data_IF_006370514576
#
_entry.id   IF_006370514576
#
_cell.length_a   1.000
_cell.length_b   1.000
_cell.length_c   1.000
_cell.angle_alpha   90.00
_cell.angle_beta   90.00
_cell.angle_gamma   90.00
#
_symmetry.space_group_name_H-M   'P 1'
#
loop_
_entity.id
_entity.type
_entity.pdbx_description
1 polymer ?
#
# COMPACT_ATOMS: atom_id res chain seq x y z
N UNK A 1 1.38 -19.95 -6.67
CA UNK A 1 2.10 -20.31 -7.81
C UNK A 1 1.51 -19.72 -9.03
N UNK A 2 2.41 -19.01 -10.09
CA UNK A 2 1.50 -18.30 -11.03
C UNK A 2 1.79 -19.94 -12.52
N UNK A 3 0.98 -19.86 -13.31
CA UNK A 3 0.88 -20.46 -14.18
C UNK A 3 0.53 -19.57 -16.38
N UNK A 4 1.66 -19.64 -16.66
CA UNK A 4 1.41 -18.83 -17.85
C UNK A 4 1.23 -19.81 -18.80
N UNK A 5 0.64 -19.54 -19.66
CA UNK A 5 0.31 -20.47 -21.13
C UNK A 5 1.40 -20.12 -21.97
N UNK A 6 1.90 -21.02 -22.50
CA UNK A 6 3.55 -20.89 -23.26
C UNK A 6 2.66 -21.07 -24.82
N UNK A 7 1.70 -21.90 -24.83
CA UNK A 7 0.93 -22.25 -26.63
C UNK A 7 1.32 -21.13 -27.36
N UNK A 8 1.47 -20.80 -28.45
CA UNK A 8 1.18 -20.08 -29.33
C UNK A 8 0.19 -20.08 -30.10
N UNK A 9 -0.76 -18.62 -30.20
CA UNK A 9 -2.64 -19.07 -30.52
C UNK A 9 -2.79 -19.41 -31.63
N UNK A 10 -1.35 -19.25 -32.91
CA UNK A 10 -1.83 -19.91 -34.08
C UNK A 10 -1.82 -21.82 -33.67
N UNK A 11 -0.78 -22.04 -32.70
CA UNK A 11 -1.24 -23.32 -32.75
C UNK A 11 -2.53 -24.00 -32.19
N UNK A 12 -3.61 -22.72 -31.67
CA UNK A 12 -4.61 -23.67 -30.43
C UNK A 12 -5.72 -23.84 -31.61
N UNK A 13 -5.50 -22.91 -33.20
CA UNK A 13 -6.58 -23.00 -33.74
C UNK A 13 -6.42 -23.73 -35.31
N UNK A 14 -5.10 -24.72 -34.96
CA UNK A 14 -4.67 -25.39 -36.42
C UNK A 14 -5.34 -26.61 -36.22
N UNK A 15 -6.24 -26.98 -37.16
CA UNK A 15 -7.04 -28.42 -37.24
C UNK A 15 -6.43 -29.34 -38.10
N UNK A 16 -5.76 -30.21 -37.23
CA UNK A 16 -5.08 -31.28 -38.10
C UNK A 16 -3.78 -31.84 -37.62
N UNK A 17 -3.03 -31.11 -36.82
CA UNK A 17 -1.52 -31.49 -36.61
C UNK A 17 -1.88 -32.28 -35.41
N UNK A 18 -1.59 -33.25 -35.24
CA UNK A 18 -1.62 -34.16 -34.06
C UNK A 18 -0.58 -34.43 -32.99
N UNK A 19 -0.49 -32.54 -32.26
CA UNK A 19 0.38 -32.38 -31.52
C UNK A 19 -0.16 -33.22 -30.42
N UNK A 20 0.83 -33.77 -29.77
CA UNK A 20 0.35 -34.17 -27.95
C UNK A 20 -0.80 -33.67 -27.11
N UNK A 21 -1.15 -33.92 -26.84
CA UNK A 21 -2.42 -32.90 -26.48
C UNK A 21 -1.89 -32.35 -24.81
N UNK A 22 -0.35 -31.71 -24.79
CA UNK A 22 -0.60 -31.32 -23.99
C UNK A 22 -0.06 -29.82 -23.81
N UNK A 23 -0.24 -28.63 -22.67
CA UNK A 23 -0.56 -27.75 -23.39
C UNK A 23 0.97 -27.27 -21.91
N UNK A 24 1.72 -26.14 -22.66
CA UNK A 24 3.44 -26.20 -21.59
C UNK A 24 2.77 -24.85 -21.12
N UNK A 25 3.45 -24.91 -19.68
CA UNK A 25 2.41 -23.79 -19.20
C UNK A 25 4.17 -23.42 -18.16
N UNK A 26 4.55 -21.74 -18.02
CA UNK A 26 5.23 -21.81 -17.38
C UNK A 26 4.86 -21.21 -16.30
N UNK A 27 5.58 -22.06 -15.26
CA UNK A 27 4.81 -22.26 -13.54
C UNK A 27 6.27 -21.49 -12.84
N UNK A 28 6.05 -20.94 -11.94
CA UNK A 28 7.04 -19.57 -10.55
C UNK A 28 6.10 -19.54 -9.47
N UNK A 29 7.22 -19.46 -8.57
CA UNK A 29 6.36 -18.88 -6.96
C UNK A 29 6.70 -18.08 -7.06
N UNK A 30 5.86 -16.59 -6.99
CA UNK A 30 5.71 -15.82 -6.65
C UNK A 30 5.95 -15.05 -5.06
N UNK A 31 6.85 -14.75 -4.52
CA UNK A 31 6.20 -14.21 -3.07
C UNK A 31 6.71 -12.70 -2.92
N UNK A 32 5.82 -12.13 -2.08
CA UNK A 32 5.84 -10.74 -2.10
C UNK A 32 5.07 -10.39 -0.30
N UNK A 33 6.38 -9.40 -0.20
CA UNK A 33 6.10 -9.12 1.19
C UNK A 33 5.80 -7.27 1.06
N UNK A 34 4.46 -6.99 1.42
CA UNK A 34 4.05 -5.74 1.26
C UNK A 34 3.20 -5.15 2.42
N UNK A 35 3.09 -3.99 2.37
CA UNK A 35 2.44 -3.49 3.61
C UNK A 35 1.06 -2.57 2.69
N UNK A 36 0.89 -2.56 1.52
CA UNK A 36 -0.09 -1.88 0.81
C UNK A 36 -1.30 -3.00 0.66
N UNK A 37 -1.02 -4.67 0.77
CA UNK A 37 -2.17 -5.33 1.23
C UNK A 37 -3.00 -5.07 2.56
N UNK A 38 -2.61 -4.78 3.83
CA UNK A 38 -2.60 -4.28 5.02
C UNK A 38 -4.29 -3.56 5.03
N UNK A 39 -5.39 -3.92 5.35
CA UNK A 39 -6.38 -2.87 6.01
C UNK A 39 -6.22 -2.17 6.97
N UNK A 40 -5.41 -2.39 7.93
CA UNK A 40 -4.78 -2.06 9.01
C UNK A 40 -5.01 -0.13 8.75
N UNK A 41 -4.25 0.39 7.29
CA UNK A 41 -3.83 1.53 7.01
C UNK A 41 -5.34 2.10 6.46
N UNK A 42 -6.20 2.79 6.88
CA UNK A 42 -7.69 3.48 6.47
C UNK A 42 -7.04 4.93 6.07
N UNK A 43 -7.39 5.47 4.91
CA UNK A 43 -7.11 6.41 3.60
C UNK A 43 -7.28 7.58 4.82
N UNK A 44 -6.61 8.79 5.25
CA UNK A 44 -6.91 9.98 6.04
C UNK A 44 -7.74 10.98 4.90
N UNK A 45 -8.68 11.38 5.24
CA UNK A 45 -9.43 12.08 5.10
C UNK A 45 -8.65 13.32 4.76
N UNK A 46 -9.12 14.64 3.77
CA UNK A 46 -8.41 15.52 3.16
C UNK A 46 -8.46 16.73 4.08
N UNK A 47 -9.62 16.59 5.31
CA UNK A 47 -9.20 17.68 6.84
C UNK A 47 -8.13 17.03 7.36
N UNK A 48 -8.20 15.45 7.89
CA UNK A 48 -6.90 15.32 8.35
C UNK A 48 -5.91 15.00 7.75
N UNK A 49 -5.67 15.16 6.74
CA UNK A 49 -4.47 15.72 6.14
C UNK A 49 -4.02 17.13 5.97
N UNK A 50 -4.38 18.08 6.00
CA UNK A 50 -4.39 19.22 6.00
C UNK A 50 -4.39 19.66 6.98
N UNK A 51 -4.61 19.02 8.26
CA UNK A 51 -4.30 19.14 10.05
C UNK A 51 -2.87 18.64 10.39
N UNK A 52 -2.30 17.50 9.98
CA UNK A 52 -1.43 16.31 10.08
C UNK A 52 0.06 17.83 9.19
N UNK A 53 -0.36 18.10 7.99
CA UNK A 53 0.34 19.03 7.38
C UNK A 53 0.99 19.76 8.36
N UNK A 54 -0.15 20.87 8.65
CA UNK A 54 0.35 22.17 9.74
C UNK A 54 0.59 21.67 10.80
N UNK A 55 0.49 20.52 11.31
CA UNK A 55 0.95 20.65 12.98
C UNK A 55 2.78 20.15 12.52
N UNK A 56 2.86 19.31 11.50
CA UNK A 56 4.46 19.15 10.93
C UNK A 56 4.79 20.66 10.50
N UNK A 57 4.65 21.50 10.01
CA UNK A 57 4.96 22.44 9.45
C UNK A 57 5.63 23.46 10.72
N UNK A 58 4.51 23.66 11.70
CA UNK A 58 4.29 24.46 13.01
C UNK A 58 5.52 23.55 13.66
N UNK A 59 5.53 22.26 13.65
CA UNK A 59 7.00 21.43 14.78
C UNK A 59 8.24 21.75 14.13
N UNK A 60 8.31 21.64 12.71
CA UNK A 60 9.22 22.09 12.33
C UNK A 60 10.01 23.52 12.35
N UNK A 61 8.98 24.64 12.37
CA UNK A 61 9.04 25.65 12.64
C UNK A 61 9.69 25.81 14.01
N UNK A 62 9.87 24.76 15.12
CA UNK A 62 10.07 24.94 16.46
C UNK A 62 9.01 25.55 17.31
N UNK A 63 8.15 25.52 16.86
CA UNK A 63 6.76 25.45 18.42
C UNK A 63 6.70 24.26 18.92
N UNK A 64 6.07 24.52 20.43
CA UNK A 64 5.71 23.36 21.09
C UNK A 64 4.41 22.92 20.88
N UNK A 65 3.87 21.67 21.45
CA UNK A 65 2.61 20.77 20.81
C UNK A 65 1.29 21.83 21.46
N UNK A 66 1.65 22.56 22.93
CA UNK A 66 0.70 23.53 23.54
C UNK A 66 0.23 25.05 22.54
N UNK A 67 1.79 25.43 21.80
CA UNK A 67 1.77 26.34 20.65
C UNK A 67 0.83 26.46 19.85
N UNK A 68 1.11 24.90 19.25
CA UNK A 68 0.25 24.52 17.68
C UNK A 68 -0.83 24.53 18.23
N UNK A 69 -1.59 23.67 19.59
CA UNK A 69 -2.59 23.63 19.74
C UNK A 69 -3.52 25.16 19.50
N UNK A 70 -2.90 26.01 20.46
CA UNK A 70 -3.34 27.23 21.10
C UNK A 70 -3.45 27.89 19.49
N UNK A 71 -2.81 27.64 18.85
CA UNK A 71 -2.53 28.72 16.94
C UNK A 71 -3.42 27.46 16.23
N UNK A 72 -3.88 26.74 16.60
CA UNK A 72 -5.07 25.84 15.30
C UNK A 72 -6.57 26.38 16.17
N UNK A 73 -6.80 26.24 17.41
CA UNK A 73 -7.90 27.04 17.68
C UNK A 73 -7.62 28.26 17.77
N UNK A 74 -6.85 29.21 17.90
CA UNK A 74 -7.10 30.15 17.11
C UNK A 74 -7.94 30.87 15.81
N UNK A 75 -7.16 30.04 15.22
CA UNK A 75 -7.55 29.78 13.77
C UNK A 75 -8.66 29.12 13.38
N UNK A 76 -9.50 28.96 14.44
CA UNK A 76 -10.56 28.09 14.43
C UNK A 76 -11.00 26.65 13.84
N UNK A 77 -9.63 26.21 13.56
CA UNK A 77 -9.32 24.96 13.12
C UNK A 77 -9.94 24.22 14.40
N UNK A 78 -11.00 22.63 13.73
CA UNK A 78 -11.38 22.12 15.17
C UNK A 78 -10.76 20.35 14.37
N UNK A 79 -11.17 19.47 15.43
CA UNK A 79 -10.89 18.22 15.09
C UNK A 79 -12.08 17.44 13.97
N UNK A 80 -11.64 16.65 13.55
CA UNK A 80 -12.70 15.81 12.81
C UNK A 80 -14.16 15.48 13.25
N UNK A 81 -14.14 15.34 14.70
CA UNK A 81 -15.51 15.33 15.38
C UNK A 81 -15.64 16.77 16.03
N UNK A 82 -15.10 18.02 15.81
CA UNK A 82 -15.74 19.64 15.88
C UNK A 82 -15.49 19.77 17.44
N UNK A 83 -13.87 19.08 17.79
CA UNK A 83 -13.14 19.65 19.03
C UNK A 83 -12.83 20.54 18.65
N UNK A 84 -12.03 21.33 20.22
CA UNK A 84 -11.16 22.00 20.27
C UNK A 84 -9.45 21.20 20.39
N UNK A 85 -8.44 21.81 19.52
CA UNK A 85 -7.26 20.86 20.28
C UNK A 85 -7.00 21.35 21.32
N UNK A 86 -6.17 20.49 22.16
CA UNK A 86 -5.23 20.13 22.92
C UNK A 86 -3.51 19.87 23.18
N UNK A 87 -2.75 19.93 23.79
CA UNK A 87 -1.49 19.02 23.85
C UNK A 87 -1.20 18.23 23.61
N UNK A 88 -2.22 17.35 24.29
CA UNK A 88 -1.86 15.88 24.16
C UNK A 88 -2.61 15.40 23.33
N UNK A 89 -3.67 16.31 22.64
CA UNK A 89 -3.86 15.57 21.35
C UNK A 89 -3.08 15.82 20.45
N UNK A 90 -2.48 17.05 19.68
CA UNK A 90 -1.75 17.08 18.41
C UNK A 90 -0.35 16.59 19.24
N UNK A 91 -0.18 15.76 19.89
CA UNK A 91 1.08 15.14 20.39
C UNK A 91 0.56 13.87 20.00
N UNK A 92 -0.65 13.02 20.08
CA UNK A 92 -0.83 11.98 19.61
C UNK A 92 -0.74 11.59 18.02
N UNK A 93 -1.36 12.69 17.80
CA UNK A 93 -1.65 13.19 16.09
C UNK A 93 -0.22 13.40 15.18
N UNK A 94 0.80 13.97 15.88
CA UNK A 94 1.95 13.98 15.32
C UNK A 94 2.69 12.51 15.73
N UNK A 95 2.98 11.68 16.91
CA UNK A 95 3.53 10.88 16.72
C UNK A 95 2.82 9.52 16.33
N UNK A 96 1.73 9.64 16.21
CA UNK A 96 0.53 8.12 15.48
C UNK A 96 1.24 8.45 13.48
N UNK A 97 1.44 10.05 13.16
CA UNK A 97 1.47 10.19 11.98
C UNK A 97 2.97 9.66 11.56
N UNK A 98 4.22 10.01 12.46
CA UNK A 98 5.15 9.68 12.22
C UNK A 98 5.55 8.01 11.60
N UNK A 99 4.73 7.29 12.88
CA UNK A 99 4.39 5.92 12.98
C UNK A 99 3.74 5.24 11.04
N UNK A 100 3.01 6.16 11.38
CA UNK A 100 2.36 5.77 10.00
C UNK A 100 3.41 5.58 8.55
N UNK A 101 3.80 6.85 8.85
CA UNK A 101 5.15 7.36 7.93
C UNK A 101 6.50 6.72 7.63
N UNK A 102 6.86 5.80 8.61
CA UNK A 102 7.50 5.08 8.93
C UNK A 102 6.80 3.80 8.57
N UNK A 103 5.96 3.14 8.59
CA UNK A 103 5.44 1.88 7.61
C UNK A 103 5.49 2.11 6.64
N UNK A 104 4.31 3.00 6.21
CA UNK A 104 4.35 3.57 5.03
C UNK A 104 6.32 3.71 4.03
N UNK A 105 7.03 3.79 4.80
CA UNK A 105 7.86 3.55 4.02
C UNK A 105 9.05 2.74 3.85
N UNK A 106 8.08 1.42 4.18
CA UNK A 106 9.12 0.03 4.35
C UNK A 106 9.19 -0.39 2.91
N UNK A 107 9.89 -0.96 2.46
CA UNK A 107 10.07 -1.43 1.15
C UNK A 107 9.23 -2.52 0.84
N UNK A 108 8.57 -2.93 -0.40
CA UNK A 108 8.29 -4.10 -0.82
C UNK A 108 9.50 -4.84 -1.81
N UNK A 109 9.31 -6.02 -1.03
CA UNK A 109 10.31 -7.23 -1.63
C UNK A 109 9.19 -8.30 -2.06
N UNK A 110 10.06 -8.26 -3.36
CA UNK A 110 8.93 -9.25 -4.75
C UNK A 110 9.80 -10.02 -4.87
N UNK A 111 9.76 -11.42 -4.89
CA UNK A 111 10.65 -12.43 -5.33
C UNK A 111 10.22 -13.78 -6.52
N UNK A 112 10.70 -14.15 -7.11
CA UNK A 112 10.53 -15.30 -8.21
C UNK A 112 10.88 -15.77 -7.97
N UNK A 113 10.59 -17.40 -7.81
CA UNK A 113 11.43 -18.51 -7.35
C UNK A 113 10.82 -19.75 -8.10
N UNK A 114 11.50 -21.09 -8.08
CA UNK A 114 11.23 -22.02 -8.47
C UNK A 114 10.29 -21.97 -10.17
N UNK A 115 11.13 -20.99 -10.80
CA UNK A 115 10.61 -21.72 -12.40
C UNK A 115 10.57 -22.79 -13.01
N UNK A 116 9.50 -23.51 -13.71
CA UNK A 116 10.06 -24.56 -14.11
C UNK A 116 8.56 -24.37 -15.66
N UNK A 117 8.59 -25.54 -16.31
CA UNK A 117 7.80 -26.05 -17.47
C UNK A 117 7.16 -27.10 -17.20
N UNK A 118 6.27 -27.18 -16.84
CA UNK A 118 4.70 -27.96 -16.50
C UNK A 118 3.65 -28.49 -17.85
N UNK A 119 3.08 -29.56 -18.46
CA UNK A 119 2.49 -29.49 -19.90
C UNK A 119 1.37 -30.33 -19.21
N UNK A 120 0.29 -29.48 -19.49
CA UNK A 120 -0.98 -29.88 -18.99
C UNK A 120 -1.64 -30.51 -20.07
N UNK A 121 -2.29 -32.43 -19.82
CA UNK A 121 -3.08 -32.72 -20.81
C UNK A 121 -4.41 -32.09 -21.11
N UNK A 122 -4.87 -31.74 -22.50
CA UNK A 122 -6.35 -31.30 -22.87
C UNK A 122 -6.81 -32.81 -23.02
N UNK A 123 -7.84 -32.79 -21.72
CA UNK A 123 -9.15 -33.56 -21.48
C UNK A 123 -10.07 -33.02 -22.82
#
# INVERSE_FOLDING_TARGET
>A
IIMINLTPHYLLHSHGLNFDSSIPFLCFTYHTKTHLLSNYIKPLSQKQKLIHRIIFKLKSQGYDFKQISDTLNKHNIRTTKDKKFYRSLVWNIYKKRLKRNKFMSKPVIEEYRNFDIEFMGLR
#
